data_IF_693268982056
#
_entry.id   IF_693268982056
#
_cell.length_a   1.000
_cell.length_b   1.000
_cell.length_c   1.000
_cell.angle_alpha   90.00
_cell.angle_beta   90.00
_cell.angle_gamma   90.00
#
_symmetry.space_group_name_H-M   'P 1'
#
loop_
_entity.id
_entity.type
_entity.pdbx_description
1 polymer ?
#
# COMPACT_ATOMS: atom_id res chain seq x y z
N UNK A 1 14.68 -7.19 -12.16
CA UNK A 1 14.66 -7.05 -10.67
C UNK A 1 13.44 -8.01 -10.53
N UNK A 2 12.04 -7.38 -10.81
CA UNK A 2 11.06 -8.25 -10.79
C UNK A 2 10.72 -9.66 -11.70
N UNK A 3 11.66 -9.96 -12.64
CA UNK A 3 11.68 -10.88 -13.32
C UNK A 3 12.47 -12.26 -12.68
N UNK A 4 13.39 -11.63 -11.45
CA UNK A 4 14.33 -13.13 -10.43
C UNK A 4 13.55 -13.43 -9.61
N UNK A 5 11.86 -13.10 -9.21
CA UNK A 5 11.10 -13.60 -8.22
C UNK A 5 11.00 -15.05 -8.36
N UNK A 6 11.59 -15.43 -7.60
CA UNK A 6 10.74 -16.91 -7.51
C UNK A 6 9.18 -17.43 -6.99
N UNK A 7 8.28 -17.15 -7.90
CA UNK A 7 6.99 -17.01 -7.24
C UNK A 7 6.80 -18.32 -6.31
N UNK A 8 7.32 -19.17 -6.84
CA UNK A 8 6.90 -20.73 -6.08
C UNK A 8 7.17 -21.17 -4.61
N UNK A 9 7.72 -19.60 -4.10
CA UNK A 9 8.00 -19.39 -2.85
C UNK A 9 6.86 -19.48 -1.70
N UNK A 10 6.40 -20.38 -0.67
CA UNK A 10 5.62 -20.46 0.30
C UNK A 10 5.18 -19.26 0.90
N UNK A 11 6.69 -18.34 1.26
CA UNK A 11 6.37 -17.16 1.92
C UNK A 11 5.80 -16.29 1.09
N UNK A 12 5.74 -16.23 -0.33
CA UNK A 12 5.14 -15.38 -1.43
C UNK A 12 3.48 -15.30 -1.62
N UNK A 13 3.13 -16.54 -0.74
CA UNK A 13 2.08 -17.32 -1.42
C UNK A 13 0.68 -16.04 -1.08
N UNK A 14 0.58 -15.44 -0.11
CA UNK A 14 -0.33 -15.01 0.24
C UNK A 14 -0.81 -13.09 -0.62
N UNK A 15 0.18 -13.28 -1.44
CA UNK A 15 0.28 -11.90 -2.47
C UNK A 15 0.57 -12.62 -3.81
N UNK A 16 0.72 -13.71 -4.02
CA UNK A 16 1.05 -14.07 -5.10
C UNK A 16 -0.35 -14.40 -6.13
N UNK A 17 -1.41 -14.38 -5.95
CA UNK A 17 -2.80 -13.96 -6.28
C UNK A 17 -2.94 -12.50 -6.98
N UNK A 18 -2.40 -11.62 -6.62
CA UNK A 18 -2.37 -10.27 -6.81
C UNK A 18 -1.26 -9.97 -7.71
N UNK A 19 -0.22 -10.66 -7.85
CA UNK A 19 0.38 -10.53 -8.59
C UNK A 19 0.02 -10.94 -10.00
N UNK A 20 0.03 -12.71 -9.70
CA UNK A 20 -0.73 -12.73 -10.81
C UNK A 20 -1.81 -12.37 -12.05
N UNK A 21 -2.42 -11.41 -11.13
CA UNK A 21 -3.29 -10.67 -11.79
C UNK A 21 -2.87 -9.34 -12.83
N UNK A 22 -1.57 -9.44 -12.61
CA UNK A 22 -0.48 -7.88 -13.27
C UNK A 22 -0.63 -8.29 -14.34
N UNK A 23 -1.03 -7.43 -15.31
CA UNK A 23 -0.69 -7.66 -16.58
C UNK A 23 0.58 -7.00 -16.73
N UNK A 24 1.69 -7.14 -16.29
CA UNK A 24 3.18 -6.76 -16.52
C UNK A 24 4.02 -6.45 -17.82
N UNK A 25 3.96 -4.98 -18.11
CA UNK A 25 4.70 -4.74 -19.53
C UNK A 25 5.93 -4.17 -19.40
N UNK A 26 6.47 -3.66 -20.14
CA UNK A 26 7.39 -2.90 -20.62
C UNK A 26 7.59 -1.76 -19.68
N UNK A 27 6.73 -1.16 -19.44
CA UNK A 27 6.17 0.22 -19.44
C UNK A 27 5.96 0.49 -17.47
N UNK A 28 6.81 -0.64 -16.52
CA UNK A 28 6.99 -0.37 -15.29
C UNK A 28 5.88 -0.84 -14.68
N UNK A 29 5.82 -0.79 -13.34
CA UNK A 29 4.64 -1.20 -12.38
C UNK A 29 3.40 -0.23 -12.54
N UNK A 30 3.28 0.64 -12.69
CA UNK A 30 2.47 1.40 -11.73
C UNK A 30 0.83 1.59 -13.14
N UNK A 31 1.25 1.27 -14.20
CA UNK A 31 -0.31 0.88 -15.01
C UNK A 31 -1.23 -0.66 -14.63
N UNK A 32 -0.33 -1.52 -14.38
CA UNK A 32 -0.59 -2.64 -14.48
C UNK A 32 -1.62 -2.50 -12.83
N UNK A 33 -0.98 -2.07 -11.76
CA UNK A 33 -1.34 -2.19 -10.76
C UNK A 33 -2.40 -1.14 -10.33
N UNK A 34 -2.57 0.09 -11.36
CA UNK A 34 -4.26 1.00 -11.43
C UNK A 34 -5.20 0.29 -12.18
N UNK A 35 -5.03 -0.76 -13.22
CA UNK A 35 -5.64 -1.37 -14.09
C UNK A 35 -6.62 -2.11 -13.07
N UNK A 36 -5.57 -3.30 -12.33
CA UNK A 36 -6.05 -3.76 -10.73
C UNK A 36 -6.60 -3.26 -9.71
N UNK A 37 -6.07 -2.22 -9.29
CA UNK A 37 -7.08 -1.15 -8.33
C UNK A 37 -8.11 -0.61 -9.03
N UNK A 38 -8.79 -0.75 -10.20
CA UNK A 38 -9.70 -0.27 -10.43
C UNK A 38 -10.70 -1.57 -10.88
N UNK A 39 -9.99 -2.45 -11.16
CA UNK A 39 -11.33 -3.44 -11.53
C UNK A 39 -11.19 -4.20 -10.52
N UNK A 40 -10.79 -3.73 -8.93
CA UNK A 40 -11.52 -4.07 -8.03
C UNK A 40 -12.09 -3.15 -6.95
N UNK A 41 -12.43 -1.68 -7.54
CA UNK A 41 -13.36 -0.50 -7.17
C UNK A 41 -12.12 -0.36 -5.74
N UNK A 42 -10.80 -0.16 -5.75
CA UNK A 42 -10.14 -0.14 -4.80
C UNK A 42 -10.79 1.57 -4.07
N UNK A 43 -10.45 1.71 -3.10
CA UNK A 43 -11.14 3.34 -2.12
C UNK A 43 -9.88 3.41 -1.48
N UNK A 44 -9.85 5.09 -0.90
CA UNK A 44 -9.44 4.97 0.87
C UNK A 44 -10.70 5.22 1.34
N UNK A 45 -10.26 5.95 2.42
CA UNK A 45 -11.53 5.91 3.95
C UNK A 45 -12.78 7.32 3.02
N UNK A 46 -11.87 8.27 2.52
CA UNK A 46 -13.12 9.18 2.09
C UNK A 46 -13.92 8.70 1.04
N UNK A 47 -13.64 7.14 0.17
CA UNK A 47 -14.43 6.99 -0.98
C UNK A 47 -13.91 7.37 -2.17
N UNK A 48 -12.46 8.56 -2.15
CA UNK A 48 -12.24 8.42 -3.14
C UNK A 48 -11.26 6.74 -4.11
N UNK A 49 -11.82 7.00 -5.03
CA UNK A 49 -11.00 5.78 -6.13
C UNK A 49 -9.07 6.09 -5.94
N UNK A 50 -8.92 4.33 -5.62
CA UNK A 50 -7.70 4.71 -4.83
C UNK A 50 -6.48 4.33 -6.57
N UNK A 51 -5.26 5.31 -6.50
CA UNK A 51 -4.52 5.02 -7.62
C UNK A 51 -3.46 4.78 -7.57
N UNK A 52 -2.15 4.49 -7.81
CA UNK A 52 -0.90 4.46 -7.86
C UNK A 52 -0.09 5.65 -8.55
N UNK A 53 0.47 6.31 -7.93
CA UNK A 53 1.47 7.38 -8.60
C UNK A 53 2.76 7.52 -8.36
N UNK A 54 3.42 8.11 -9.40
CA UNK A 54 5.07 8.21 -9.64
C UNK A 54 5.20 8.80 -7.80
N UNK A 55 6.58 8.80 -7.29
CA UNK A 55 7.06 9.62 -5.61
C UNK A 55 7.01 10.84 -5.95
N UNK A 56 7.45 11.28 -7.62
CA UNK A 56 7.39 12.44 -7.73
C UNK A 56 6.13 13.61 -7.22
N UNK A 57 5.18 12.35 -7.19
CA UNK A 57 3.60 13.20 -6.86
C UNK A 57 2.98 13.40 -5.27
N UNK A 58 4.16 13.07 -4.86
CA UNK A 58 3.86 13.36 -3.19
C UNK A 58 5.11 14.31 -3.23
N UNK A 59 4.23 15.78 -2.65
CA UNK A 59 4.86 17.06 -2.52
C UNK A 59 5.86 16.72 -1.20
N UNK A 60 7.39 17.50 -1.15
CA UNK A 60 8.39 17.38 0.02
C UNK A 60 7.67 17.83 0.84
N UNK A 61 8.09 17.51 2.05
CA UNK A 61 7.23 17.72 4.05
C UNK A 61 6.18 17.42 3.54
N UNK A 62 5.49 16.58 2.51
CA UNK A 62 4.10 15.94 3.25
C UNK A 62 4.17 14.01 3.76
N UNK A 63 3.71 13.76 4.63
CA UNK A 63 3.48 12.76 4.96
C UNK A 63 2.98 11.57 3.92
N UNK A 64 3.90 10.31 3.86
CA UNK A 64 2.78 9.70 2.72
C UNK A 64 1.76 8.95 2.53
N UNK A 65 0.98 8.75 4.24
CA UNK A 65 -0.07 8.29 4.78
C UNK A 65 -1.14 9.34 4.38
N UNK A 66 -0.30 10.67 4.98
CA UNK A 66 -1.45 11.92 4.80
C UNK A 66 -1.77 11.84 3.10
N UNK A 67 -1.14 11.95 2.55
CA UNK A 67 -1.17 12.22 1.00
C UNK A 67 -2.14 11.16 0.60
N UNK A 68 -1.79 10.08 0.70
CA UNK A 68 -2.67 9.10 0.44
C UNK A 68 -4.69 9.11 0.65
N UNK A 69 -4.41 9.24 2.07
CA UNK A 69 -5.52 10.22 2.38
C UNK A 69 -6.56 10.96 2.12
N UNK A 70 -5.63 11.94 1.68
CA UNK A 70 -6.17 13.02 0.72
C UNK A 70 -6.74 13.36 -0.45
N UNK A 71 -5.59 12.13 -1.12
CA UNK A 71 -5.63 12.11 -2.99
C UNK A 71 -6.28 10.78 -3.29
N UNK A 72 -6.45 9.93 -2.79
CA UNK A 72 -6.16 8.48 -2.80
C UNK A 72 -4.47 8.03 -3.67
N UNK A 73 -3.65 8.77 -4.52
CA UNK A 73 -2.82 8.70 -4.97
C UNK A 73 -1.55 7.75 -3.85
N UNK A 74 -1.55 6.64 -4.12
CA UNK A 74 0.07 5.78 -3.22
C UNK A 74 1.01 6.34 -4.01
N UNK A 75 2.20 6.79 -3.45
CA UNK A 75 3.29 7.06 -4.06
C UNK A 75 4.06 5.91 -4.55
N UNK A 76 4.81 5.63 -5.42
CA UNK A 76 5.14 4.16 -5.66
C UNK A 76 6.37 4.54 -6.61
N UNK A 77 7.81 3.47 -6.21
CA UNK A 77 8.38 4.29 -6.71
C UNK A 77 9.39 2.72 -7.42
N UNK A 78 9.83 2.29 -8.65
CA UNK A 78 10.07 1.22 -9.14
C UNK A 78 10.94 0.39 -8.67
N UNK A 79 10.67 -0.18 -7.37
CA UNK A 79 11.86 -1.08 -6.37
C UNK A 79 10.99 -2.03 -6.00
N UNK A 80 11.49 -2.88 -5.51
CA UNK A 80 10.90 -4.50 -4.62
C UNK A 80 10.08 -4.10 -3.39
N UNK A 81 10.25 -2.89 -2.40
CA UNK A 81 9.82 -2.35 -1.30
C UNK A 81 8.19 -2.27 -2.04
N UNK A 82 7.94 -0.81 -2.84
CA UNK A 82 6.93 -0.08 -3.07
C UNK A 82 6.18 -1.51 -3.99
N UNK A 83 6.97 -1.90 -5.03
CA UNK A 83 6.12 -3.37 -5.53
C UNK A 83 5.15 -4.16 -4.07
N UNK A 84 6.08 -4.95 -3.43
CA UNK A 84 5.50 -5.51 -2.66
C UNK A 84 4.19 -4.77 -1.77
N UNK A 85 4.63 -3.61 -1.33
CA UNK A 85 3.49 -2.66 -0.48
C UNK A 85 2.41 -2.50 -1.88
N UNK A 86 2.47 -2.22 -3.07
CA UNK A 86 1.32 -2.28 -3.55
C UNK A 86 0.83 -3.68 -3.89
N UNK A 87 1.28 -5.19 -4.02
CA UNK A 87 0.25 -5.95 -3.76
C UNK A 87 -0.09 -6.28 -2.36
N UNK A 88 0.63 -5.79 -1.12
CA UNK A 88 0.13 -5.45 0.16
C UNK A 88 -1.70 -5.02 -0.20
N UNK A 89 -1.50 -3.38 -0.74
CA UNK A 89 -3.01 -3.01 -0.83
C UNK A 89 -4.13 -3.25 -1.88
N UNK A 90 -3.49 -4.64 -2.97
CA UNK A 90 -4.25 -5.55 -3.28
C UNK A 90 -4.58 -6.43 -2.73
N UNK A 91 -4.10 -7.44 -2.13
CA UNK A 91 -4.27 -8.21 -1.46
C UNK A 91 -5.35 -8.23 0.32
N UNK A 92 -4.93 -7.07 1.03
CA UNK A 92 -5.89 -6.80 1.83
C UNK A 92 -6.02 -5.06 2.30
N UNK A 93 -6.89 -4.97 0.70
CA UNK A 93 -7.20 -3.36 0.67
C UNK A 93 -7.80 -2.56 1.75
N UNK A 94 -9.04 -3.36 2.61
CA UNK A 94 -9.33 -3.13 3.32
C UNK A 94 -8.90 -3.06 4.88
N UNK A 95 -7.97 -3.44 5.20
CA UNK A 95 -6.78 -3.32 6.41
C UNK A 95 -5.72 -2.12 6.11
N UNK A 96 -5.12 -1.99 4.68
CA UNK A 96 -4.74 -1.10 4.43
C UNK A 96 -5.09 0.65 4.47
N UNK A 97 -6.72 0.45 3.93
CA UNK A 97 -7.29 1.49 4.00
C UNK A 97 -7.23 1.91 5.22
N UNK A 98 -7.62 1.15 6.49
CA UNK A 98 -7.83 1.37 8.03
C UNK A 98 -6.77 1.77 8.38
N UNK A 99 -5.51 1.39 8.12
CA UNK A 99 -4.51 1.63 8.58
C UNK A 99 -4.02 2.80 8.16
N UNK A 100 -4.03 3.31 6.46
CA UNK A 100 -4.06 4.54 6.75
C UNK A 100 -4.75 5.85 6.90
N UNK A 101 -6.14 5.44 7.35
CA UNK A 101 -7.00 6.25 7.69
C UNK A 101 -6.41 6.61 9.38
N UNK A 102 -6.09 5.76 9.87
CA UNK A 102 -5.80 6.01 10.87
C UNK A 102 -4.51 6.88 11.33
N UNK A 103 -3.05 6.64 10.51
CA UNK A 103 -1.83 7.15 10.15
C UNK A 103 -2.36 8.40 10.22
N UNK A 104 -3.16 8.53 9.00
CA UNK A 104 -3.81 9.81 8.49
C UNK A 104 -4.48 10.79 9.51
N UNK A 105 -5.28 10.61 10.48
CA UNK A 105 -5.77 10.91 11.66
C UNK A 105 -5.25 11.57 12.64
N UNK A 106 -3.71 10.70 12.92
CA UNK A 106 -2.75 10.96 13.89
C UNK A 106 -1.86 12.22 13.35
N UNK A 107 -1.39 11.96 11.97
CA UNK A 107 -0.89 13.32 11.53
C UNK A 107 -1.22 14.63 11.25
N UNK A 108 -2.73 14.61 10.90
CA UNK A 108 -3.70 15.49 11.16
C UNK A 108 -3.75 16.23 12.35
N UNK A 109 -4.27 16.06 14.17
CA UNK A 109 -3.70 15.93 15.19
C UNK A 109 -2.72 16.24 15.52
N UNK A 110 -1.53 15.16 15.52
CA UNK A 110 0.12 15.64 15.78
C UNK A 110 0.85 16.38 15.04
N UNK A 111 0.76 16.44 13.76
CA UNK A 111 1.48 16.81 13.13
C UNK A 111 2.46 15.72 12.65
N UNK A 112 3.91 16.07 11.73
CA UNK A 112 5.00 15.03 11.76
C UNK A 112 6.09 15.45 12.46
N UNK A 113 5.78 15.42 13.72
CA UNK A 113 6.64 15.99 14.87
C UNK A 113 7.86 14.58 15.03
N UNK A 114 8.61 14.90 16.06
CA UNK A 114 9.75 13.93 15.99
C UNK A 114 9.62 12.67 16.73
N UNK A 115 8.12 12.61 17.86
CA UNK A 115 7.21 11.45 18.05
C UNK A 115 6.46 11.37 17.53
N UNK A 116 6.08 9.67 16.89
CA UNK A 116 5.03 9.32 16.87
C UNK A 116 4.24 9.03 17.81
N UNK A 117 3.00 8.68 17.96
CA UNK A 117 1.83 8.80 19.17
C UNK A 117 1.33 7.12 18.76
N UNK A 118 1.57 6.60 20.16
CA UNK A 118 1.35 5.19 20.25
C UNK A 118 0.84 4.43 19.12
N UNK A 119 -0.29 4.97 18.62
CA UNK A 119 -1.48 4.63 17.60
C UNK A 119 -0.71 4.54 16.25
N UNK A 120 -0.02 5.62 15.87
CA UNK A 120 0.60 5.72 14.48
C UNK A 120 1.99 4.77 14.93
N UNK A 121 2.70 4.73 15.60
CA UNK A 121 3.70 3.66 16.13
C UNK A 121 3.09 2.07 15.81
N UNK A 122 1.92 1.72 16.56
CA UNK A 122 1.84 0.74 16.15
C UNK A 122 0.56 0.17 14.96
N UNK A 123 0.21 1.29 13.95
CA UNK A 123 0.11 0.85 13.25
C UNK A 123 0.86 0.93 11.81
N UNK A 124 2.12 1.53 11.89
CA UNK A 124 3.28 2.12 11.31
C UNK A 124 4.14 -0.05 11.33
N UNK A 125 3.93 -0.24 12.39
CA UNK A 125 4.79 -1.63 12.70
C UNK A 125 3.76 -3.00 12.04
N UNK A 126 2.40 -2.66 12.39
CA UNK A 126 1.50 -3.48 11.86
C UNK A 126 1.91 -3.53 10.21
N UNK A 127 1.70 -2.68 9.53
CA UNK A 127 1.76 -2.20 8.62
C UNK A 127 2.97 -2.95 7.62
N UNK A 128 4.04 -2.68 8.23
CA UNK A 128 5.54 -3.12 7.73
C UNK A 128 6.02 -4.76 8.30
N UNK A 129 5.59 -4.65 9.38
CA UNK A 129 6.27 -6.51 10.09
C UNK A 129 5.30 -7.52 10.58
N UNK A 130 3.94 -7.22 10.74
CA UNK A 130 2.96 -8.45 10.90
C UNK A 130 2.72 -9.35 9.98
N UNK A 131 2.51 -10.49 10.24
CA UNK A 131 1.79 -11.58 10.15
C UNK A 131 0.33 -11.58 10.62
N UNK A 132 -0.91 -12.35 9.70
CA UNK A 132 -1.60 -12.63 10.05
C UNK A 132 -2.06 -14.31 10.04
N UNK A 133 -2.32 -14.97 11.07
CA UNK A 133 -2.65 -16.32 10.74
C UNK A 133 -4.05 -16.54 11.31
N UNK A 134 -5.31 -16.97 10.22
CA UNK A 134 -6.33 -17.23 10.43
C UNK A 134 -6.63 -18.43 10.66
N UNK A 135 -7.22 -19.35 12.03
CA UNK A 135 -7.29 -20.75 11.97
C UNK A 135 -9.00 -20.77 12.44
N UNK A 136 -9.67 -21.94 11.79
CA UNK A 136 -10.73 -22.42 12.43
C UNK A 136 -11.23 -22.69 13.66
N UNK A 137 -11.57 -22.91 14.46
CA UNK A 137 -12.20 -23.26 15.76
C UNK A 137 -12.03 -24.80 15.20
#
# INVERSE_FOLDING_TARGET
MLTTIDWSRPWLASVADANARLNMGADGIIGPLNEQAAAMGLRNDSGMALSFVPQASLPEGTAYEEFIGATAGVPTRENLHDFFNALVWLTFPLIKRQLNALQAAQIARDGVGKARGAARDGATLFDENSALLVVRD
#
